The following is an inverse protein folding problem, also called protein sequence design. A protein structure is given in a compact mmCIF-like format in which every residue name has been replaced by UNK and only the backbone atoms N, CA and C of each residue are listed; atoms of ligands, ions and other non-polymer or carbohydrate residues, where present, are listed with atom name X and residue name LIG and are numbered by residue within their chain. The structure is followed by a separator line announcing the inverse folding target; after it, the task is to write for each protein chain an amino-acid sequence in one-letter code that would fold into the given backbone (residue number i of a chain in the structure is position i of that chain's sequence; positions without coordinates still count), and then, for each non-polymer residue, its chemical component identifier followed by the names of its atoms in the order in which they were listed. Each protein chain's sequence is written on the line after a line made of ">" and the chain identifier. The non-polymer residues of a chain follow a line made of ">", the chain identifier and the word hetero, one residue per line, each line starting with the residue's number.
data_IF_860169264337
#
_entry.id   IF_860169264337
#
_cell.length_a   1.000
_cell.length_b   1.000
_cell.length_c   1.000
_cell.angle_alpha   90.00
_cell.angle_beta   90.00
_cell.angle_gamma   90.00
#
_symmetry.space_group_name_H-M   'P 1'
#
loop_
_entity.id
_entity.type
_entity.pdbx_description
1 polymer ?
#
# COMPACT_ATOMS: atom_id res chain seq x y z
N UNK A 1 -27.32 -11.83 -6.39
CA UNK A 1 -27.59 -10.93 -5.48
C UNK A 1 -26.07 -11.26 -5.08
N UNK A 2 -24.99 -10.08 -6.17
CA UNK A 2 -23.68 -10.24 -5.68
C UNK A 2 -23.59 -9.86 -3.50
N UNK A 3 -23.10 -10.49 -3.17
CA UNK A 3 -22.98 -10.55 -1.52
C UNK A 3 -21.66 -8.97 -1.31
N UNK A 4 -22.40 -7.82 -1.68
CA UNK A 4 -21.51 -6.59 -1.14
C UNK A 4 -21.29 -6.43 0.46
N UNK A 5 -19.96 -7.21 0.61
CA UNK A 5 -19.16 -6.89 1.73
C UNK A 5 -19.62 -5.70 2.52
N UNK A 6 -19.30 -4.32 1.99
CA UNK A 6 -19.05 -3.18 1.96
C UNK A 6 -20.77 -2.95 2.55
N UNK A 7 -21.46 -3.17 2.29
CA UNK A 7 -22.91 -3.22 2.43
C UNK A 7 -23.46 -3.43 3.79
N UNK A 8 -23.08 -4.88 3.83
CA UNK A 8 -22.95 -5.64 5.32
C UNK A 8 -22.68 -4.82 6.40
N UNK A 9 -21.20 -4.47 5.86
CA UNK A 9 -20.36 -3.74 7.07
C UNK A 9 -21.08 -2.98 7.41
N UNK A 10 -20.99 -1.90 6.64
CA UNK A 10 -21.65 -0.17 6.63
C UNK A 10 -23.30 -0.43 7.48
N UNK A 11 -24.68 -1.27 7.27
CA UNK A 11 -25.22 -1.89 7.97
C UNK A 11 -25.10 -1.92 9.20
N UNK A 12 -24.25 -2.97 9.63
CA UNK A 12 -23.86 -3.38 10.74
C UNK A 12 -22.84 -2.02 11.80
N UNK A 13 -22.29 -1.41 11.19
CA UNK A 13 -21.82 -0.25 11.85
C UNK A 13 -23.15 1.02 12.06
N UNK A 14 -23.74 1.10 11.34
CA UNK A 14 -24.93 1.66 11.64
C UNK A 14 -26.21 1.13 13.25
N UNK A 15 -25.45 0.29 13.76
CA UNK A 15 -26.83 -1.08 14.72
C UNK A 15 -25.60 -0.56 15.61
N UNK A 16 -24.12 -0.49 15.66
CA UNK A 16 -23.52 -0.58 17.11
C UNK A 16 -23.68 0.71 17.94
N UNK A 17 -23.11 0.54 19.44
CA UNK A 17 -23.19 1.43 19.85
C UNK A 17 -21.15 1.94 19.79
N UNK A 18 -21.35 3.14 21.12
CA UNK A 18 -19.87 4.24 20.71
C UNK A 18 -19.04 3.34 21.05
N UNK A 19 -18.76 2.76 21.98
CA UNK A 19 -17.80 1.77 22.35
C UNK A 19 -17.54 0.40 20.61
N UNK A 20 -18.65 0.06 20.67
CA UNK A 20 -18.20 -1.25 19.83
C UNK A 20 -17.90 -0.08 18.36
N UNK A 21 -17.84 0.27 18.20
CA UNK A 21 -17.22 1.82 16.95
C UNK A 21 -16.21 1.91 17.08
N UNK A 22 -15.53 1.54 18.62
CA UNK A 22 -14.00 2.71 18.53
C UNK A 22 -13.43 0.78 18.09
N UNK A 23 -13.68 -0.58 18.77
CA UNK A 23 -13.63 -1.40 18.56
C UNK A 23 -13.23 -2.10 16.85
N UNK A 24 -14.21 -1.38 16.11
CA UNK A 24 -14.08 -1.43 14.65
C UNK A 24 -12.75 -0.99 14.37
N UNK A 25 -13.42 0.63 14.70
CA UNK A 25 -12.11 1.75 14.33
C UNK A 25 -10.76 0.72 14.51
N UNK A 26 -10.47 0.57 15.56
CA UNK A 26 -9.06 -0.51 16.32
C UNK A 26 -8.75 -1.72 15.09
N UNK A 27 -10.10 -2.21 15.10
CA UNK A 27 -9.22 -3.38 13.74
C UNK A 27 -9.60 -3.01 12.48
N UNK A 28 -9.96 -1.76 11.97
CA UNK A 28 -9.43 -1.56 10.63
C UNK A 28 -8.08 -1.17 10.59
N UNK A 29 -7.78 -0.24 11.88
CA UNK A 29 -6.22 0.03 11.99
C UNK A 29 -5.44 -0.98 11.78
N UNK A 30 -5.60 -1.98 12.81
CA UNK A 30 -4.90 -3.43 12.55
C UNK A 30 -4.21 -4.13 11.30
N UNK A 31 -5.97 -4.08 10.60
CA UNK A 31 -5.89 -4.61 9.53
C UNK A 31 -5.31 -3.28 7.93
N UNK A 32 -4.93 -2.43 8.26
CA UNK A 32 -4.17 -1.90 7.33
C UNK A 32 -2.61 -1.53 7.57
N UNK A 33 -2.60 -1.57 9.25
CA UNK A 33 -0.90 -1.97 9.23
C UNK A 33 -0.87 -3.39 8.75
N UNK A 34 -1.45 -4.41 8.70
CA UNK A 34 -1.28 -5.63 8.19
C UNK A 34 -0.69 -6.06 6.83
N UNK A 35 -2.07 -5.46 5.88
CA UNK A 35 -1.93 -5.27 4.57
C UNK A 35 -0.66 -4.16 4.39
N UNK A 36 0.01 -3.05 4.72
CA UNK A 36 0.97 -2.70 4.59
C UNK A 36 2.39 -3.26 4.64
N UNK A 37 2.58 -4.10 5.80
CA UNK A 37 3.22 -5.33 5.97
C UNK A 37 3.41 -6.17 5.21
N UNK A 38 1.93 -6.76 5.01
CA UNK A 38 2.01 -7.46 3.42
C UNK A 38 2.62 -6.99 2.10
N UNK A 39 2.22 -6.19 2.03
CA UNK A 39 2.56 -5.27 0.51
C UNK A 39 3.84 -5.19 0.47
N UNK A 40 4.92 -5.06 1.28
CA UNK A 40 6.19 -4.88 1.54
C UNK A 40 6.91 -6.64 1.41
N UNK A 41 6.19 -7.32 1.72
CA UNK A 41 7.12 -8.99 1.58
C UNK A 41 7.00 -9.18 -0.12
N UNK A 42 6.41 -8.58 -0.89
CA UNK A 42 6.16 -8.70 -2.03
C UNK A 42 7.22 -7.91 -3.04
N UNK A 43 8.08 -7.07 -2.39
CA UNK A 43 8.65 -6.90 -2.82
C UNK A 43 10.41 -7.36 -3.09
N UNK A 44 11.10 -8.03 -3.84
CA UNK A 44 12.70 -8.02 -3.29
C UNK A 44 13.36 -7.22 -4.22
N UNK A 45 14.83 -7.03 -3.83
CA UNK A 45 16.40 -6.36 -3.80
C UNK A 45 15.99 -7.01 -5.62
N UNK A 46 16.34 -5.93 -6.62
CA UNK A 46 16.27 -6.12 -8.07
C UNK A 46 14.84 -5.97 -8.50
N UNK A 47 14.05 -5.85 -8.34
CA UNK A 47 12.43 -5.90 -8.54
C UNK A 47 12.53 -4.73 -9.53
N UNK A 48 11.56 -4.49 -10.46
CA UNK A 48 10.99 -3.36 -11.78
C UNK A 48 9.71 -2.95 -10.89
N UNK A 49 9.86 -1.83 -10.25
CA UNK A 49 8.48 -1.13 -9.79
C UNK A 49 8.25 0.28 -10.46
N UNK A 50 7.11 0.45 -10.45
CA UNK A 50 6.82 2.16 -10.46
C UNK A 50 5.88 2.36 -9.24
N UNK A 51 6.21 4.14 -9.29
CA UNK A 51 5.26 4.90 -8.09
C UNK A 51 5.35 6.10 -8.84
N UNK A 52 4.13 6.69 -8.40
CA UNK A 52 3.85 7.83 -8.21
C UNK A 52 4.47 9.21 -7.62
N UNK A 53 5.25 9.95 -8.32
CA UNK A 53 5.91 11.11 -7.84
C UNK A 53 5.31 11.92 -6.74
N UNK A 54 5.73 12.02 -5.63
CA UNK A 54 4.88 13.29 -5.22
C UNK A 54 5.34 14.59 -5.78
N UNK A 55 6.86 14.84 -5.97
CA UNK A 55 7.14 15.93 -6.81
C UNK A 55 6.65 16.58 -7.96
N UNK A 56 6.41 15.93 -8.87
CA UNK A 56 5.94 15.91 -10.47
C UNK A 56 4.39 15.05 -10.52
N UNK A 57 4.20 14.44 -9.64
CA UNK A 57 2.99 13.38 -10.08
C UNK A 57 3.06 12.93 -11.23
N UNK A 58 3.64 12.71 -11.64
CA UNK A 58 4.27 11.53 -13.03
C UNK A 58 4.79 10.72 -12.55
N UNK A 59 4.23 8.94 -13.33
CA UNK A 59 4.42 7.84 -12.85
C UNK A 59 6.39 7.25 -13.24
N UNK A 60 7.11 6.84 -12.33
CA UNK A 60 8.15 7.03 -12.32
C UNK A 60 8.73 5.54 -12.24
N UNK A 61 9.52 4.52 -13.16
CA UNK A 61 9.89 3.46 -12.80
C UNK A 61 11.49 3.62 -12.28
N UNK A 62 11.48 2.63 -11.63
CA UNK A 62 12.80 2.11 -10.71
C UNK A 62 12.89 0.34 -10.39
N UNK A 63 14.18 0.59 -9.82
CA UNK A 63 14.97 -0.69 -9.44
C UNK A 63 14.47 -0.80 -7.74
N UNK A 64 14.30 -1.87 -7.16
CA UNK A 64 14.66 -1.67 -6.02
C UNK A 64 16.10 -2.23 -5.37
N UNK A 65 16.04 -1.31 -4.52
CA UNK A 65 17.89 -1.24 -4.11
C UNK A 65 17.62 -2.47 -2.36
N UNK A 66 16.76 -1.63 -1.82
CA UNK A 66 16.74 -2.46 -0.42
C UNK A 66 15.40 -2.24 -0.07
N UNK A 67 15.26 -3.36 0.63
CA UNK A 67 13.88 -3.69 1.43
C UNK A 67 13.72 -3.25 2.91
N UNK A 68 13.44 -1.93 3.37
CA UNK A 68 13.01 -2.10 4.48
C UNK A 68 11.64 -2.36 5.29
N UNK A 69 11.47 -2.13 6.97
CA UNK A 69 10.12 -2.77 7.40
C UNK A 69 9.06 -1.85 7.17
N UNK A 70 9.32 -0.46 6.62
CA UNK A 70 7.62 0.07 6.13
C UNK A 70 7.85 1.11 4.79
N UNK A 71 9.87 1.09 4.59
CA UNK A 71 9.87 1.77 2.73
C UNK A 71 10.66 1.19 1.86
N UNK A 72 10.67 0.99 0.95
CA UNK A 72 11.75 0.24 0.15
C UNK A 72 12.14 1.97 -0.54
N UNK A 73 13.89 1.46 -0.46
CA UNK A 73 14.23 2.56 -1.24
C UNK A 73 14.75 1.93 -2.70
N UNK A 74 14.16 2.54 -3.60
CA UNK A 74 14.34 2.33 -4.87
C UNK A 74 15.06 3.54 -6.12
N UNK A 75 16.03 2.89 -6.71
CA UNK A 75 16.76 3.66 -7.61
C UNK A 75 16.23 4.01 -8.95
N UNK A 76 15.57 5.36 -9.26
CA UNK A 76 15.60 5.70 -10.26
C UNK A 76 16.28 5.77 -11.95
N UNK A 77 16.02 4.72 -13.04
CA UNK A 77 16.87 4.66 -13.94
C UNK A 77 16.94 6.21 -14.59
N UNK A 78 16.17 7.15 -14.71
CA UNK A 78 16.16 8.51 -15.10
C UNK A 78 16.62 9.60 -13.95
N UNK A 79 17.90 10.28 -13.85
CA UNK A 79 18.51 11.09 -13.28
C UNK A 79 19.36 10.29 -11.83
N UNK A 80 19.11 8.88 -11.44
CA UNK A 80 19.84 8.08 -10.84
C UNK A 80 19.82 8.65 -9.13
N UNK A 81 18.43 9.07 -9.11
CA UNK A 81 18.01 9.38 -8.18
C UNK A 81 17.39 8.47 -7.16
N UNK A 82 17.64 8.24 -5.54
CA UNK A 82 17.57 7.28 -4.65
C UNK A 82 16.05 7.81 -4.08
N UNK A 83 14.71 7.12 -4.07
CA UNK A 83 13.56 7.35 -3.56
C UNK A 83 13.20 6.25 -2.30
N UNK A 84 12.75 6.60 -1.23
CA UNK A 84 11.96 6.52 -0.09
C UNK A 84 10.59 6.28 -0.36
N UNK A 85 10.21 4.85 -0.38
CA UNK A 85 8.74 4.65 -0.98
C UNK A 85 7.97 3.71 -0.14
N UNK A 86 6.73 4.26 0.34
CA UNK A 86 5.77 2.94 1.10
C UNK A 86 5.75 2.21 0.14
N UNK A 87 5.46 0.90 0.66
CA UNK A 87 5.24 -0.11 -0.57
C UNK A 87 3.80 -0.25 -0.91
N UNK A 88 2.72 0.35 -0.08
CA UNK A 88 1.55 0.25 -0.61
C UNK A 88 1.67 1.12 -2.17
N UNK A 89 2.47 2.19 -2.13
CA UNK A 89 2.25 2.82 -3.42
C UNK A 89 3.30 2.25 -4.31
N UNK A 90 4.22 1.18 -4.61
CA UNK A 90 4.98 0.60 -5.33
C UNK A 90 3.60 -0.43 -6.30
N UNK A 91 4.08 -0.27 -7.20
CA UNK A 91 3.45 -1.45 -8.09
C UNK A 91 4.43 -2.27 -8.91
N UNK A 92 4.20 -3.45 -9.03
CA UNK A 92 4.96 -4.31 -10.02
C UNK A 92 4.90 -3.95 -11.52
N UNK A 93 6.35 -3.79 -11.98
CA UNK A 93 6.04 -3.05 -13.50
C UNK A 93 5.37 -4.00 -14.57
N UNK A 94 5.34 -5.64 -14.11
CA UNK A 94 4.85 -6.49 -14.38
C UNK A 94 3.51 -6.38 -14.43
N UNK A 95 2.78 -5.52 -13.62
CA UNK A 95 0.86 -5.77 -13.71
C UNK A 95 0.94 -4.52 -14.03
N UNK A 96 1.68 -3.81 -14.99
CA UNK A 96 1.32 -2.48 -15.57
C UNK A 96 1.32 -2.36 -17.07
N UNK A 97 2.14 -3.65 -17.00
CA UNK A 97 2.68 -3.94 -18.66
C UNK A 97 1.37 -4.87 -19.42
#
# INVERSE_FOLDING_TARGET
>A
MANNLVTKAVELIYKMEGTQLQEVIEAVQLKRQYLARQAIKNFVVGDMVQFTSKRTGGKVNATVEKVNRKYVIVSTHIGGEKWRVPASMLVHLKEVA
#
